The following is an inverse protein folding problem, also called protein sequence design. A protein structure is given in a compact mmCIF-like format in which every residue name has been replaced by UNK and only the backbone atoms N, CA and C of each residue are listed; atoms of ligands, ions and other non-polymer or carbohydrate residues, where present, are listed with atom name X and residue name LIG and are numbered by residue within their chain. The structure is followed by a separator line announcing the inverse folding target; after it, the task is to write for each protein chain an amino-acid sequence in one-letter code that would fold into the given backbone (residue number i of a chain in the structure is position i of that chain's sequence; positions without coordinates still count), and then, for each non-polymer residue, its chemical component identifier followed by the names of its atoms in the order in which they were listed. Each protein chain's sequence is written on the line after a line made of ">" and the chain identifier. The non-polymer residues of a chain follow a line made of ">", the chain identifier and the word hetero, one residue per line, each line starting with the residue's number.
data_IF_431361916068
#
_entry.id   IF_431361916068
#
_cell.length_a   1.000
_cell.length_b   1.000
_cell.length_c   1.000
_cell.angle_alpha   90.00
_cell.angle_beta   90.00
_cell.angle_gamma   90.00
#
_symmetry.space_group_name_H-M   'P 1'
#
loop_
_entity.id
_entity.type
_entity.pdbx_description
1 polymer ?
#
# COMPACT_ATOMS: atom_id res chain seq x y z
N UNK A 1 15.50 8.86 -11.06
CA UNK A 1 14.39 7.58 -10.58
C UNK A 1 14.90 6.16 -10.93
N UNK A 2 14.51 5.84 -9.21
CA UNK A 2 15.28 4.33 -9.27
C UNK A 2 13.46 3.36 -8.95
N UNK A 3 13.75 2.16 -9.42
CA UNK A 3 12.58 1.99 -9.04
C UNK A 3 12.41 1.11 -7.21
N UNK A 4 11.49 1.23 -6.65
CA UNK A 4 11.58 0.75 -4.91
C UNK A 4 10.86 -0.71 -4.79
N UNK A 5 9.56 -0.93 -5.60
CA UNK A 5 8.70 -1.79 -5.68
C UNK A 5 7.68 -1.94 -6.79
N UNK A 6 7.66 -3.14 -6.88
CA UNK A 6 6.37 -3.86 -7.81
C UNK A 6 6.02 -5.05 -7.29
N UNK A 7 4.40 -4.41 -7.58
CA UNK A 7 3.40 -5.69 -7.30
C UNK A 7 2.61 -6.36 -8.63
N UNK A 8 1.98 -7.38 -8.86
CA UNK A 8 0.79 -7.63 -9.97
C UNK A 8 -0.18 -8.46 -8.98
N UNK A 9 -0.99 -7.43 -9.70
CA UNK A 9 -2.64 -7.93 -9.28
C UNK A 9 -2.82 -9.87 -9.44
N UNK A 10 -3.11 -10.66 -8.30
CA UNK A 10 -3.21 -11.91 -8.45
C UNK A 10 -4.25 -12.23 -9.47
N UNK A 11 -5.50 -11.14 -9.60
CA UNK A 11 -6.70 -11.78 -10.25
C UNK A 11 -6.73 -10.96 -11.72
N UNK A 12 -6.10 -10.14 -11.41
CA UNK A 12 -5.52 -9.12 -13.01
C UNK A 12 -4.23 -9.26 -13.53
N UNK A 13 -3.69 -10.36 -14.00
CA UNK A 13 -2.11 -10.44 -14.77
C UNK A 13 -2.17 -8.73 -15.44
N UNK A 14 -2.82 -8.13 -16.13
CA UNK A 14 -2.63 -7.11 -17.30
C UNK A 14 -2.68 -6.03 -15.93
N UNK A 15 -3.32 -5.63 -14.68
CA UNK A 15 -2.75 -4.60 -13.82
C UNK A 15 -1.60 -4.97 -12.52
N UNK A 16 -0.66 -4.04 -12.80
CA UNK A 16 0.48 -3.77 -12.09
C UNK A 16 0.55 -2.60 -11.59
N UNK A 17 1.22 -2.36 -10.08
CA UNK A 17 1.77 -1.00 -9.48
C UNK A 17 3.14 -1.25 -9.26
N UNK A 18 3.90 -0.05 -9.93
CA UNK A 18 5.41 -0.31 -9.65
C UNK A 18 5.20 1.52 -8.71
N UNK A 19 6.59 1.58 -7.54
CA UNK A 19 6.35 2.17 -7.46
C UNK A 19 7.60 2.91 -7.10
N UNK A 20 8.75 4.00 -7.57
CA UNK A 20 9.47 4.68 -7.34
C UNK A 20 10.22 5.53 -6.55
N UNK A 21 11.13 6.05 -6.61
CA UNK A 21 11.89 7.68 -6.10
C UNK A 21 10.64 8.84 -6.16
N UNK A 22 9.90 8.77 -7.31
CA UNK A 22 9.06 9.83 -7.84
C UNK A 22 7.59 9.23 -7.71
N UNK A 23 7.57 8.52 -7.31
CA UNK A 23 5.59 8.16 -6.82
C UNK A 23 5.26 6.70 -7.39
N UNK A 24 3.97 6.18 -7.28
CA UNK A 24 3.40 5.10 -8.12
C UNK A 24 2.69 5.57 -9.33
N UNK A 25 2.48 4.26 -10.05
CA UNK A 25 2.17 3.85 -11.27
C UNK A 25 1.81 2.81 -11.52
N UNK A 26 0.67 2.73 -12.56
CA UNK A 26 -0.74 4.07 -13.20
C UNK A 26 -0.79 4.82 -11.97
N UNK A 27 -0.70 6.06 -12.07
CA UNK A 27 -1.29 6.92 -11.04
C UNK A 27 -3.15 6.30 -10.61
N UNK A 28 -2.84 5.98 -9.57
CA UNK A 28 -4.46 6.59 -9.18
C UNK A 28 -4.32 7.78 -8.47
N UNK A 29 -5.27 8.54 -9.38
CA UNK A 29 -5.53 10.36 -8.30
C UNK A 29 -5.58 9.61 -6.54
N UNK A 30 -5.01 8.90 -5.94
CA UNK A 30 -5.18 8.77 -4.72
C UNK A 30 -3.54 9.59 -3.94
N UNK A 31 -2.40 9.74 -4.57
CA UNK A 31 -1.43 10.70 -4.00
C UNK A 31 -1.66 12.29 -4.00
N UNK A 32 -2.42 12.42 -3.49
CA UNK A 32 -2.31 14.37 -2.71
C UNK A 32 -0.85 14.20 -2.03
N UNK A 33 -0.43 15.01 -3.04
CA UNK A 33 1.07 16.03 -2.68
C UNK A 33 1.98 15.32 -1.92
N UNK A 34 1.69 14.20 -1.67
CA UNK A 34 2.79 13.07 -0.50
C UNK A 34 4.21 12.90 -1.56
N UNK A 35 5.26 13.52 -2.14
CA UNK A 35 6.59 13.27 -2.48
C UNK A 35 7.08 12.51 -0.88
N UNK A 36 6.12 11.43 -0.60
CA UNK A 36 7.40 10.84 0.69
C UNK A 36 7.54 9.31 -0.10
N UNK A 37 8.57 9.51 0.06
CA UNK A 37 9.34 7.93 -0.07
C UNK A 37 8.23 6.95 -0.42
N UNK A 38 8.03 5.82 -1.26
CA UNK A 38 7.76 5.04 -0.74
C UNK A 38 8.76 3.83 -0.29
N UNK A 39 8.38 3.13 0.67
CA UNK A 39 9.28 2.09 1.00
C UNK A 39 8.94 0.52 0.69
N UNK A 40 7.61 0.35 0.19
CA UNK A 40 7.32 -0.87 0.32
C UNK A 40 5.96 -0.84 -0.55
N UNK A 41 4.84 -1.89 -1.27
CA UNK A 41 3.85 -2.44 -1.77
C UNK A 41 3.40 -3.30 -1.86
N UNK A 42 2.23 -3.70 -1.64
CA UNK A 42 1.95 -5.16 -2.01
C UNK A 42 0.40 -5.23 -1.79
N UNK A 43 -0.35 -5.86 -2.95
CA UNK A 43 -1.86 -6.41 -3.63
C UNK A 43 -2.61 -7.81 -3.01
N UNK A 44 -3.76 -7.33 -2.49
CA UNK A 44 -4.59 -8.09 -1.93
C UNK A 44 -4.83 -8.92 -2.84
N UNK A 45 -5.26 -10.42 -2.31
CA UNK A 45 -6.24 -10.59 -3.26
C UNK A 45 -7.57 -10.12 -3.84
N UNK A 46 -7.83 -9.42 -3.16
CA UNK A 46 -9.74 -8.45 -2.94
C UNK A 46 -9.07 -7.37 -3.94
N UNK A 47 -7.97 -6.94 -4.90
CA UNK A 47 -7.30 -6.07 -5.61
C UNK A 47 -7.06 -4.53 -4.88
N UNK A 48 -6.92 -4.89 -3.73
CA UNK A 48 -6.61 -3.95 -2.72
C UNK A 48 -5.23 -3.36 -2.57
N UNK A 49 -4.95 -1.95 -2.21
CA UNK A 49 -3.36 -2.06 -2.69
C UNK A 49 -2.63 -1.34 -0.93
N UNK A 50 -2.12 -1.83 -0.60
CA UNK A 50 -1.26 -1.56 0.74
C UNK A 50 0.17 -1.05 0.06
N UNK A 51 0.27 0.51 0.81
CA UNK A 51 1.28 1.11 0.46
C UNK A 51 1.97 1.70 1.77
N UNK A 52 3.24 1.19 2.26
CA UNK A 52 4.41 1.79 3.56
C UNK A 52 4.76 3.14 2.56
N UNK A 53 5.06 4.18 3.18
CA UNK A 53 5.50 5.72 2.96
C UNK A 53 6.55 5.95 4.15
N UNK A 54 7.35 6.42 4.11
CA UNK A 54 8.33 6.97 4.44
C UNK A 54 8.07 7.95 6.36
N UNK A 55 6.68 8.41 6.01
CA UNK A 55 6.63 8.61 7.18
C UNK A 55 5.92 7.85 8.40
N UNK A 56 6.18 6.88 8.56
CA UNK A 56 5.85 5.67 9.58
C UNK A 56 4.68 5.22 9.05
N UNK A 57 3.46 5.52 8.14
CA UNK A 57 2.01 5.07 7.57
C UNK A 57 2.10 4.54 6.72
N UNK A 58 1.21 3.21 7.10
CA UNK A 58 0.61 2.21 5.48
C UNK A 58 -0.98 2.69 5.44
N UNK A 59 -0.78 3.01 4.07
CA UNK A 59 -1.97 3.10 3.48
C UNK A 59 -2.71 1.60 2.91
N UNK A 60 -3.74 1.23 3.35
CA UNK A 60 -4.68 0.88 2.70
C UNK A 60 -6.17 1.08 1.85
N UNK A 61 -6.13 0.91 0.50
CA UNK A 61 -6.87 1.68 -0.36
C UNK A 61 -6.98 0.26 -1.25
N UNK A 62 -8.73 0.70 -1.09
CA UNK A 62 -10.37 -0.12 -1.45
C UNK A 62 -9.60 -0.21 -3.25
N UNK A 63 -10.20 -0.84 -4.03
CA UNK A 63 -10.37 -1.01 -5.39
C UNK A 63 -11.05 -0.05 -6.29
N UNK A 64 -12.20 0.68 -5.44
CA UNK A 64 -13.22 1.33 -5.72
C UNK A 64 -11.87 2.78 -5.67
N UNK A 65 -11.31 2.90 -4.59
CA UNK A 65 -10.39 4.52 -4.50
C UNK A 65 -9.83 4.77 -5.93
N UNK A 66 -9.77 3.82 -7.21
CA UNK A 66 -9.11 4.43 -8.10
C UNK A 66 -7.90 3.51 -8.36
N UNK A 67 -8.34 2.81 -8.03
CA UNK A 67 -7.22 1.37 -8.64
C UNK A 67 -7.88 0.78 -9.24
N UNK A 68 -8.98 1.20 -10.28
CA UNK A 68 -9.46 0.53 -11.52
C UNK A 68 -9.66 1.60 -12.62
N UNK A 69 -9.63 1.00 -13.44
CA UNK A 69 -10.33 2.05 -15.00
C UNK A 69 -11.76 2.60 -14.85
N UNK A 70 -12.49 3.20 -13.76
CA UNK A 70 -13.43 3.92 -13.65
C UNK A 70 -13.54 4.97 -12.98
N UNK A 71 -12.93 6.02 -13.81
CA UNK A 71 -13.15 7.23 -13.53
C UNK A 71 -13.57 8.12 -12.38
N UNK A 72 -12.92 8.81 -12.03
CA UNK A 72 -12.62 10.64 -11.50
C UNK A 72 -13.52 10.64 -10.69
N UNK A 73 -14.31 10.52 -10.28
CA UNK A 73 -15.44 10.35 -9.30
C UNK A 73 -15.40 9.83 -7.41
N UNK A 74 -15.49 8.87 -7.52
CA UNK A 74 -14.65 7.69 -6.37
C UNK A 74 -13.88 8.44 -5.22
N UNK A 75 -13.00 9.30 -5.76
CA UNK A 75 -11.75 9.60 -4.92
C UNK A 75 -12.38 10.60 -4.22
N UNK A 76 -13.27 11.96 -3.92
CA UNK A 76 -13.78 12.73 -2.88
C UNK A 76 -14.54 11.96 -1.78
N UNK A 77 -14.67 10.79 -1.71
CA UNK A 77 -15.17 9.99 -0.51
C UNK A 77 -14.94 8.84 0.14
N UNK A 78 -13.43 8.66 -0.04
CA UNK A 78 -12.81 7.51 0.34
C UNK A 78 -12.11 7.43 1.41
N UNK A 79 -11.98 7.54 2.20
CA UNK A 79 -10.77 8.19 3.45
C UNK A 79 -9.87 6.20 3.13
N UNK A 80 -8.91 6.56 2.93
CA UNK A 80 -8.16 5.20 3.57
C UNK A 80 -7.86 4.76 4.79
N UNK A 81 -8.12 3.38 4.98
CA UNK A 81 -7.57 2.96 6.22
C UNK A 81 -6.17 3.23 6.22
N UNK A 82 -5.39 3.61 7.40
CA UNK A 82 -4.56 4.52 7.64
C UNK A 82 -3.84 3.25 9.21
N UNK A 83 -2.79 2.60 9.20
CA UNK A 83 -2.19 1.85 9.88
C UNK A 83 -0.83 2.92 10.43
N UNK A 84 -0.40 2.92 11.48
CA UNK A 84 0.86 3.93 12.37
C UNK A 84 1.90 2.59 12.76
N UNK A 85 3.11 3.11 12.42
CA UNK A 85 3.73 1.82 12.85
C UNK A 85 4.45 2.43 14.44
N UNK A 86 5.46 2.08 15.23
CA UNK A 86 5.47 2.22 16.03
C UNK A 86 7.34 2.02 15.90
N UNK A 87 8.41 3.08 16.13
CA UNK A 87 9.86 2.96 16.21
C UNK A 87 10.16 4.46 15.03
N UNK A 88 11.72 4.42 15.10
CA UNK A 88 12.44 5.27 14.38
C UNK A 88 11.92 4.89 12.57
N UNK A 89 12.19 6.24 12.24
CA UNK A 89 11.97 6.14 10.87
C UNK A 89 12.38 5.78 9.66
N UNK A 90 13.82 4.97 10.62
CA UNK A 90 15.17 5.20 9.58
C UNK A 90 15.22 3.63 9.04
N UNK A 91 14.02 2.98 8.28
CA UNK A 91 14.40 1.48 8.03
C UNK A 91 13.58 1.20 7.31
N UNK A 92 14.37 0.32 6.09
CA UNK A 92 13.07 0.38 5.18
C UNK A 92 11.82 -0.95 4.90
N UNK A 93 10.89 -0.60 5.86
CA UNK A 93 10.21 -1.69 5.81
C UNK A 93 8.85 -2.19 5.33
N UNK A 94 9.37 -3.24 4.80
CA UNK A 94 8.46 -4.17 3.17
C UNK A 94 6.99 -4.30 4.42
N UNK A 95 6.20 -4.31 3.25
CA UNK A 95 4.67 -4.48 3.70
C UNK A 95 3.99 -5.80 2.96
N UNK A 96 2.99 -6.14 3.83
CA UNK A 96 2.48 -7.50 3.18
C UNK A 96 1.10 -7.55 3.52
N UNK A 97 0.29 -8.93 3.23
CA UNK A 97 -1.07 -9.24 3.69
C UNK A 97 -0.82 -10.92 4.02
N UNK A 98 -1.47 -11.36 4.93
CA UNK A 98 -1.74 -12.43 5.61
C UNK A 98 -2.97 -12.85 5.88
N UNK A 99 -2.98 -14.00 6.03
CA UNK A 99 -4.89 -14.80 6.27
C UNK A 99 -5.06 -15.35 4.99
N UNK A 100 -6.15 -16.12 5.27
CA UNK A 100 -7.56 -15.87 4.24
C UNK A 100 -8.05 -14.97 3.88
N UNK A 101 -8.04 -14.64 2.43
CA UNK A 101 -8.72 -13.37 2.01
C UNK A 101 -7.98 -12.27 2.40
N UNK A 102 -6.50 -12.07 2.56
CA UNK A 102 -5.86 -11.14 2.82
C UNK A 102 -6.30 -10.70 4.09
N UNK A 103 -6.79 -10.86 4.83
CA UNK A 103 -7.19 -10.22 6.03
C UNK A 103 -6.41 -9.23 7.39
N UNK A 104 -5.15 -9.90 7.33
CA UNK A 104 -4.25 -9.24 8.13
C UNK A 104 -2.86 -8.05 7.02
N UNK A 105 -2.65 -7.26 7.31
CA UNK A 105 -1.32 -6.22 7.00
C UNK A 105 -0.59 -6.91 8.27
N UNK A 106 0.70 -6.47 7.25
CA UNK A 106 1.89 -7.05 7.86
C UNK A 106 2.69 -6.32 7.42
N UNK A 107 3.83 -5.94 8.74
CA UNK A 107 4.84 -5.17 8.64
C UNK A 107 5.52 -5.50 9.16
N UNK A 108 6.99 -5.81 8.22
CA UNK A 108 8.50 -6.33 8.70
C UNK A 108 9.21 -5.01 9.40
N UNK A 109 9.97 -5.34 10.32
CA UNK A 109 10.48 -3.64 10.71
C UNK A 109 12.35 -4.89 11.43
N UNK A 110 13.03 -3.79 10.38
CA UNK A 110 14.29 -4.33 10.35
C UNK A 110 15.15 -4.24 11.28
N UNK A 111 14.85 -2.84 12.70
CA UNK A 111 15.82 -2.95 13.32
C UNK A 111 15.46 -4.04 14.82
N UNK A 112 14.60 -4.81 14.87
CA UNK A 112 14.48 -5.63 15.74
C UNK A 112 13.68 -6.82 15.66
N UNK A 113 13.84 -7.28 14.36
CA UNK A 113 13.23 -8.16 13.59
C UNK A 113 11.61 -8.46 13.95
N UNK A 114 10.90 -7.87 14.08
CA UNK A 114 9.73 -7.62 14.58
C UNK A 114 8.74 -7.53 13.70
N UNK A 115 7.82 -8.41 13.46
CA UNK A 115 6.34 -8.58 12.68
C UNK A 115 5.55 -8.63 13.26
N UNK A 116 4.97 -6.95 12.50
CA UNK A 116 3.54 -5.87 13.30
C UNK A 116 2.64 -6.69 12.60
N UNK A 117 1.51 -7.01 12.91
CA UNK A 117 0.02 -7.46 12.26
C UNK A 117 -1.06 -6.56 12.75
N UNK A 118 -2.16 -6.33 11.97
CA UNK A 118 -3.14 -5.63 11.86
C UNK A 118 -4.13 -6.28 10.97
N UNK A 119 -5.60 -6.26 12.13
CA UNK A 119 -6.56 -6.72 11.23
C UNK A 119 -7.39 -5.70 10.37
N UNK A 120 -7.40 -6.35 9.32
CA UNK A 120 -8.47 -5.19 8.29
C UNK A 120 -9.92 -5.43 8.99
N UNK A 121 -10.47 -3.52 8.69
CA UNK A 121 -11.31 -3.41 9.02
C UNK A 121 -12.80 -4.16 7.81
N UNK A 122 -13.34 -4.99 8.50
CA UNK A 122 -14.76 -5.87 7.73
C UNK A 122 -13.98 -7.28 7.31
N UNK A 123 -12.81 -7.68 8.04
CA UNK A 123 -12.41 -9.16 7.67
C UNK A 123 -13.14 -10.10 8.74
#
# INVERSE_FOLDING_TARGET
>A
AYLKAIDVDPRNPNLFVVAGSDGLFPSPQLIGDRQVGVEGLAISDDSELLVSYRDKSIYLFTRDMGLGHSGIEAVEKATPQVYKRHGPSELVEDVSFLGPKSEYVVNESDWFGRIFTWKKKGG
#
